data_IF_828460504047
#
_entry.id   IF_828460504047
#
_cell.length_a   1.000
_cell.length_b   1.000
_cell.length_c   1.000
_cell.angle_alpha   90.00
_cell.angle_beta   90.00
_cell.angle_gamma   90.00
#
_symmetry.space_group_name_H-M   'P 1'
#
loop_
_entity.id
_entity.type
_entity.pdbx_description
1 polymer ?
#
# COMPACT_ATOMS: atom_id res chain seq x y z
N UNK A 1 0.40 -8.78 14.39
CA UNK A 1 -0.05 -8.98 13.52
C UNK A 1 0.16 -8.13 11.95
N UNK A 2 0.87 -8.57 11.18
CA UNK A 2 0.58 -7.88 9.78
C UNK A 2 -0.47 -7.40 8.97
N UNK A 3 -0.99 -6.41 8.61
CA UNK A 3 -2.58 -6.07 8.07
C UNK A 3 -1.90 -6.27 6.53
N UNK A 4 -2.53 -7.10 5.38
CA UNK A 4 -2.97 -7.44 4.57
C UNK A 4 -3.71 -6.57 3.63
N UNK A 5 -3.26 -5.83 2.66
CA UNK A 5 -4.61 -5.02 1.69
C UNK A 5 -4.32 -5.97 -0.06
N UNK A 6 -5.73 -6.44 -0.35
CA UNK A 6 -5.86 -6.58 -1.66
C UNK A 6 -6.17 -5.83 -2.41
N UNK A 7 -5.25 -5.48 -3.76
CA UNK A 7 -5.03 -4.11 -4.46
C UNK A 7 -4.85 -4.78 -6.02
N UNK A 8 -5.94 -4.85 -6.86
CA UNK A 8 -5.95 -4.72 -8.31
C UNK A 8 -4.70 -4.05 -9.11
N UNK A 9 -3.58 -5.29 -9.78
CA UNK A 9 -2.76 -4.25 -10.60
C UNK A 9 -3.43 -3.09 -11.59
N UNK A 10 -3.22 -1.73 -12.59
CA UNK A 10 -3.41 -1.53 -13.14
C UNK A 10 -3.14 -1.64 -15.46
N UNK A 11 -2.33 -3.23 -14.84
CA UNK A 11 -2.65 -3.96 -16.18
C UNK A 11 -3.80 -4.51 -16.94
N UNK A 12 -3.58 -5.00 -17.75
CA UNK A 12 -4.61 -5.51 -18.53
C UNK A 12 -5.20 -6.39 -18.02
N UNK A 13 -4.71 -7.59 -17.46
CA UNK A 13 -5.50 -8.53 -16.44
C UNK A 13 -5.81 -8.06 -15.22
N UNK A 14 -5.72 -6.83 -14.59
CA UNK A 14 -6.10 -6.67 -13.13
C UNK A 14 -5.68 -7.80 -12.37
N UNK A 15 -4.72 -8.57 -12.17
CA UNK A 15 -4.25 -8.92 -10.97
C UNK A 15 -4.42 -8.51 -9.69
N UNK A 16 -4.84 -9.19 -8.50
CA UNK A 16 -4.75 -9.50 -7.37
C UNK A 16 -3.93 -9.45 -6.89
N UNK A 17 -2.79 -8.51 -6.04
CA UNK A 17 -1.72 -8.52 -5.20
C UNK A 17 -2.14 -8.16 -3.79
N UNK A 18 -1.35 -8.90 -2.67
CA UNK A 18 -1.74 -9.09 -1.58
C UNK A 18 -0.33 -8.07 -1.01
N UNK A 19 -0.36 -7.17 -0.22
CA UNK A 19 0.62 -5.99 -0.10
C UNK A 19 0.34 -6.09 1.73
N UNK A 20 1.59 -6.18 2.08
CA UNK A 20 1.69 -6.66 3.49
C UNK A 20 2.15 -4.66 3.62
N UNK A 21 1.20 -4.25 4.81
CA UNK A 21 1.47 -2.84 5.05
C UNK A 21 2.50 -2.18 5.92
N UNK A 22 2.69 -3.87 6.86
CA UNK A 22 4.04 -2.99 7.45
C UNK A 22 5.84 -2.91 6.49
N UNK A 23 5.61 -3.39 5.37
CA UNK A 23 6.44 -4.22 4.17
C UNK A 23 6.41 -2.41 3.24
N UNK A 24 5.23 -1.63 3.85
CA UNK A 24 5.87 -0.73 2.85
C UNK A 24 6.14 0.73 3.66
N UNK A 25 6.07 0.79 5.16
CA UNK A 25 6.70 1.60 5.77
C UNK A 25 8.03 1.30 6.40
N UNK A 26 9.43 1.78 5.83
CA UNK A 26 10.29 1.94 6.47
C UNK A 26 10.64 2.12 7.50
N UNK A 27 11.27 1.98 8.39
CA UNK A 27 11.10 2.31 10.00
C UNK A 27 11.30 3.76 10.40
N UNK A 28 11.55 4.40 9.07
CA UNK A 28 11.53 6.28 9.67
C UNK A 28 10.92 6.82 9.14
N UNK A 29 9.28 6.13 9.53
CA UNK A 29 7.84 6.90 9.15
C UNK A 29 7.33 6.27 10.79
N UNK A 30 7.75 7.15 11.82
CA UNK A 30 7.18 6.78 12.44
C UNK A 30 5.58 7.24 12.84
N UNK A 31 4.72 6.31 12.88
CA UNK A 31 3.19 7.00 13.16
C UNK A 31 3.21 7.05 14.40
N UNK A 32 2.87 8.29 15.07
CA UNK A 32 2.48 8.64 16.02
C UNK A 32 0.78 8.71 16.08
N UNK A 33 0.11 7.86 17.16
CA UNK A 33 -1.29 7.83 16.86
C UNK A 33 -2.13 9.08 16.77
N UNK A 34 -1.24 9.97 17.35
CA UNK A 34 -1.90 11.69 17.39
C UNK A 34 -1.30 12.44 16.49
N UNK A 35 -0.69 11.72 15.74
CA UNK A 35 0.17 12.57 14.42
C UNK A 35 -0.79 12.16 13.64
N UNK A 36 -1.15 14.20 12.70
CA UNK A 36 -1.53 14.10 11.10
C UNK A 36 -0.92 13.26 10.25
N UNK A 37 -1.74 12.19 9.85
CA UNK A 37 -1.32 11.64 8.40
C UNK A 37 -0.71 11.91 7.34
N UNK A 38 -0.02 13.43 7.28
CA UNK A 38 0.57 14.31 6.59
C UNK A 38 2.21 13.94 6.11
N UNK A 39 2.65 12.90 6.88
CA UNK A 39 3.62 12.14 6.61
C UNK A 39 3.61 10.76 5.79
N UNK A 40 3.01 10.78 5.24
CA UNK A 40 2.28 9.57 4.53
C UNK A 40 2.79 9.56 2.90
N UNK A 41 3.19 9.17 1.98
CA UNK A 41 3.24 9.26 0.74
C UNK A 41 2.19 9.62 0.40
N UNK A 42 1.75 10.52 -1.02
CA UNK A 42 0.45 10.68 -1.59
C UNK A 42 0.31 9.22 -1.73
N UNK A 43 0.94 8.40 -2.58
CA UNK A 43 0.88 7.15 -3.26
C UNK A 43 2.16 6.24 -3.28
N UNK A 44 2.17 4.79 -3.08
CA UNK A 44 3.10 3.82 -3.39
C UNK A 44 2.67 3.14 -4.34
N UNK A 45 4.04 3.27 -5.34
CA UNK A 45 3.62 2.39 -6.72
C UNK A 45 4.60 1.40 -6.58
N UNK A 46 4.03 0.52 -6.50
CA UNK A 46 4.69 -1.28 -6.53
C UNK A 46 4.96 -1.68 -7.99
N UNK A 47 5.84 -2.93 -8.58
CA UNK A 47 5.66 -3.59 -9.32
C UNK A 47 4.22 -5.02 -9.05
N UNK A 48 3.50 -5.28 -10.11
CA UNK A 48 2.81 -6.37 -9.83
C UNK A 48 3.45 -7.71 -9.57
N UNK A 49 2.84 -8.83 -8.90
CA UNK A 49 4.05 -10.04 -8.67
C UNK A 49 2.90 -10.93 -9.77
N UNK A 50 2.50 -10.20 -10.52
CA UNK A 50 1.68 -11.86 -11.63
C UNK A 50 2.04 -11.05 -13.13
N UNK A 51 3.06 -9.73 -13.16
CA UNK A 51 2.69 -8.95 -14.88
C UNK A 51 3.87 -8.28 -14.52
N UNK A 52 4.56 -8.15 -16.04
CA UNK A 52 5.53 -7.09 -16.02
C UNK A 52 5.60 -5.75 -16.42
N UNK A 53 3.76 -5.64 -16.82
CA UNK A 53 3.75 -4.33 -17.43
C UNK A 53 2.57 -3.77 -16.33
N UNK A 54 2.00 -4.18 -15.60
CA UNK A 54 1.12 -3.90 -14.49
C UNK A 54 1.93 -2.89 -13.08
N UNK A 55 1.79 -1.94 -12.69
CA UNK A 55 1.57 -1.48 -11.55
C UNK A 55 0.75 -1.32 -10.51
N UNK A 56 0.77 -1.85 -8.99
CA UNK A 56 -0.13 -1.58 -7.88
C UNK A 56 0.15 0.00 -6.77
N UNK A 57 -0.97 0.67 -7.28
CA UNK A 57 -0.72 1.85 -6.57
C UNK A 57 -1.95 1.67 -5.43
N UNK A 58 -1.04 1.75 -4.23
CA UNK A 58 -1.89 2.25 -3.04
C UNK A 58 -1.65 3.52 -2.84
N UNK A 59 -2.61 4.14 -1.77
CA UNK A 59 -3.06 5.28 -1.38
C UNK A 59 -2.98 5.16 0.10
N UNK A 60 -2.78 6.24 0.63
CA UNK A 60 -3.51 6.28 2.04
C UNK A 60 -4.44 6.15 2.83
N UNK A 61 -5.47 6.61 2.01
CA UNK A 61 -7.34 5.86 2.04
C UNK A 61 -7.53 4.42 2.28
N UNK A 62 -6.53 3.75 1.48
CA UNK A 62 -6.87 2.32 1.34
C UNK A 62 -6.02 1.80 2.33
N UNK A 63 -5.35 2.65 2.72
CA UNK A 63 -4.22 1.91 4.34
C UNK A 63 -5.12 2.75 5.32
N UNK A 64 -5.96 3.61 5.56
CA UNK A 64 -6.71 3.59 6.50
C UNK A 64 -7.41 2.91 6.65
N UNK A 65 -8.24 2.12 5.84
CA UNK A 65 -9.51 1.30 6.19
C UNK A 65 -8.88 0.15 6.46
N UNK A 66 -7.88 0.00 6.13
CA UNK A 66 -7.66 -1.52 7.34
C UNK A 66 -6.45 -1.06 8.72
N UNK A 67 -6.01 -0.24 8.63
CA UNK A 67 -5.29 0.19 9.93
C UNK A 67 -6.08 0.83 11.27
N UNK A 68 -7.33 2.03 10.89
CA UNK A 68 -8.19 1.99 12.13
C UNK A 68 -9.02 1.31 12.20
#
# INVERSE_FOLDING_TARGET
MSKTIKVKCNGPDQHINEIDIAKLFTPCFVMNKDAPCSGLPKRIVLDCRMCKEGKVIVTPSMIRAHVL
#
